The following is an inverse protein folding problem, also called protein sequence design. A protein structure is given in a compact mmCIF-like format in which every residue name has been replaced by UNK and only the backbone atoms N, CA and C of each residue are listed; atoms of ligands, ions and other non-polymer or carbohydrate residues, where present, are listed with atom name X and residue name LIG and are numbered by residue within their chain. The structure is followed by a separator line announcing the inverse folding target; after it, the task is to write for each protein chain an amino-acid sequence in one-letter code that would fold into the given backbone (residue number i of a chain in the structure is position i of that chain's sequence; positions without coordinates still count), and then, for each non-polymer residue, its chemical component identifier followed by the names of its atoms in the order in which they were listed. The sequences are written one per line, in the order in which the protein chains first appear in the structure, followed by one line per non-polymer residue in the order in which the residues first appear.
data_IF_540354613570
#
_entry.id   IF_540354613570
#
_cell.length_a   1.000
_cell.length_b   1.000
_cell.length_c   1.000
_cell.angle_alpha   90.00
_cell.angle_beta   90.00
_cell.angle_gamma   90.00
#
_symmetry.space_group_name_H-M   'P 1'
#
loop_
_entity.id
_entity.type
_entity.pdbx_description
1 polymer ?
#
# COMPACT_ATOMS: atom_id res chain seq x y z
N UNK A 1 20.28 -21.04 -12.42
CA UNK A 1 19.16 -20.61 -11.44
C UNK A 1 17.75 -20.45 -12.43
N UNK A 2 17.08 -21.05 -11.42
CA UNK A 2 15.70 -21.26 -11.87
C UNK A 2 14.82 -20.58 -12.47
N UNK A 3 13.85 -20.93 -13.44
CA UNK A 3 13.16 -19.75 -13.77
C UNK A 3 12.10 -19.11 -13.19
N UNK A 4 12.35 -18.84 -12.87
CA UNK A 4 11.57 -17.31 -11.49
C UNK A 4 10.37 -16.70 -12.71
N UNK A 5 9.10 -17.19 -12.57
CA UNK A 5 7.86 -16.93 -13.54
C UNK A 5 8.43 -14.98 -13.72
N UNK A 6 8.25 -14.67 -14.58
CA UNK A 6 8.21 -12.99 -14.86
C UNK A 6 6.92 -12.48 -14.45
N UNK A 7 7.15 -11.19 -13.31
CA UNK A 7 6.27 -10.84 -12.81
C UNK A 7 5.92 -9.74 -13.70
N UNK A 8 4.36 -9.67 -14.05
CA UNK A 8 3.91 -8.47 -14.67
C UNK A 8 4.43 -7.11 -13.68
N UNK A 9 5.07 -6.00 -14.72
CA UNK A 9 5.30 -4.43 -14.26
C UNK A 9 4.37 -3.54 -14.40
N UNK A 10 4.64 -2.36 -13.50
CA UNK A 10 3.89 -1.19 -14.06
C UNK A 10 4.82 0.08 -14.26
N UNK A 11 4.42 1.11 -15.07
CA UNK A 11 5.32 2.14 -15.08
C UNK A 11 5.09 3.31 -14.31
N UNK A 12 6.52 3.40 -13.30
CA UNK A 12 5.87 4.98 -12.50
C UNK A 12 6.49 5.90 -13.77
N UNK A 13 6.50 7.19 -12.86
CA UNK A 13 6.70 8.55 -13.56
C UNK A 13 7.69 8.68 -12.62
N UNK A 14 8.99 9.35 -13.39
CA UNK A 14 9.90 10.03 -12.80
C UNK A 14 10.70 11.18 -13.16
N UNK A 15 11.18 11.69 -11.92
CA UNK A 15 12.83 12.73 -13.20
C UNK A 15 13.21 12.59 -14.05
N UNK A 16 13.57 10.99 -14.11
CA UNK A 16 14.92 10.63 -15.15
C UNK A 16 14.02 9.71 -16.14
N UNK A 17 12.62 9.88 -16.23
CA UNK A 17 11.86 9.06 -17.40
C UNK A 17 11.01 7.76 -16.92
N UNK A 18 10.88 7.39 -17.53
CA UNK A 18 9.18 5.98 -17.02
C UNK A 18 10.39 4.93 -16.61
N UNK A 19 10.02 4.18 -15.57
CA UNK A 19 10.71 3.22 -14.98
C UNK A 19 9.39 2.33 -14.69
N UNK A 20 10.04 0.61 -14.97
CA UNK A 20 9.05 -0.38 -14.15
C UNK A 20 9.51 -0.85 -12.85
N UNK A 21 7.98 -1.10 -12.40
CA UNK A 21 7.51 -1.39 -10.94
C UNK A 21 7.26 -2.83 -10.89
N UNK A 22 7.74 -3.70 -10.36
CA UNK A 22 6.92 -5.11 -10.00
C UNK A 22 5.22 -5.17 -9.42
N UNK A 23 4.21 -5.24 -10.06
CA UNK A 23 2.85 -5.11 -9.83
C UNK A 23 2.88 -5.82 -8.29
N UNK A 24 3.36 -7.00 -7.71
CA UNK A 24 3.39 -7.39 -6.94
C UNK A 24 4.80 -7.20 -5.48
N UNK A 25 4.57 -6.53 -4.31
CA UNK A 25 5.42 -6.43 -3.61
C UNK A 25 4.97 -6.99 -1.96
N UNK A 26 6.32 -7.35 -1.59
CA UNK A 26 6.61 -7.89 -0.10
C UNK A 26 6.68 -6.79 1.38
N UNK A 27 4.82 -6.47 1.61
CA UNK A 27 5.24 -5.91 2.92
C UNK A 27 5.97 -6.49 4.24
N UNK A 28 7.06 -5.60 5.06
CA UNK A 28 7.66 -6.07 6.44
C UNK A 28 6.90 -5.63 7.12
N UNK A 29 6.24 -4.79 7.05
CA UNK A 29 5.48 -4.40 8.56
C UNK A 29 4.89 -5.77 9.29
N UNK A 30 5.35 -5.76 10.99
CA UNK A 30 4.91 -7.03 11.40
C UNK A 30 4.19 -6.57 13.10
N UNK A 31 4.09 -7.65 13.96
CA UNK A 31 3.56 -7.05 14.99
C UNK A 31 3.22 -8.28 15.64
N UNK A 32 3.94 -8.87 16.91
CA UNK A 32 5.25 -8.01 17.49
C UNK A 32 6.41 -8.08 15.77
N UNK A 33 7.22 -6.98 16.32
CA UNK A 33 8.49 -7.02 15.31
C UNK A 33 9.33 -8.25 15.44
N UNK A 34 9.74 -9.05 14.56
CA UNK A 34 11.50 -10.12 15.07
C UNK A 34 11.97 -9.68 13.72
N UNK A 35 12.96 -8.66 14.03
CA UNK A 35 14.34 -8.93 12.74
C UNK A 35 14.86 -10.03 12.17
N UNK A 36 14.88 -11.54 12.91
CA UNK A 36 15.55 -12.26 12.33
C UNK A 36 14.79 -12.91 11.20
N UNK A 37 13.74 -13.22 11.68
CA UNK A 37 12.42 -13.82 10.89
C UNK A 37 11.96 -12.65 9.62
N UNK A 38 12.08 -11.56 9.27
CA UNK A 38 12.25 -10.81 8.50
C UNK A 38 13.27 -10.59 7.85
N UNK A 39 14.04 -10.74 7.95
CA UNK A 39 15.51 -10.80 7.52
C UNK A 39 15.36 -12.59 6.24
N UNK A 40 14.97 -13.61 6.96
CA UNK A 40 14.97 -14.94 6.57
C UNK A 40 13.68 -14.47 5.76
N UNK A 41 12.72 -14.31 6.03
CA UNK A 41 11.55 -14.11 4.96
C UNK A 41 11.64 -13.25 3.81
N UNK A 42 12.39 -12.26 3.41
CA UNK A 42 13.30 -11.13 2.64
C UNK A 42 13.77 -11.84 1.75
N UNK A 43 14.70 -12.57 2.11
CA UNK A 43 15.47 -13.67 0.95
C UNK A 43 15.00 -14.70 0.68
N UNK A 44 14.00 -15.31 1.76
CA UNK A 44 13.34 -16.18 0.62
C UNK A 44 11.65 -15.92 0.16
N UNK A 45 11.81 -14.36 0.03
CA UNK A 45 10.74 -13.60 -1.10
C UNK A 45 11.59 -13.48 -2.62
N UNK A 46 13.09 -12.86 -2.27
CA UNK A 46 13.95 -12.93 -2.92
C UNK A 46 13.87 -14.17 -4.11
N UNK A 47 14.60 -14.87 -3.62
CA UNK A 47 14.29 -16.48 -4.20
C UNK A 47 13.28 -16.38 -5.18
N UNK A 48 11.74 -16.14 -4.43
CA UNK A 48 10.54 -16.97 -5.25
C UNK A 48 10.45 -15.89 -6.20
N UNK A 49 11.10 -14.58 -6.28
CA UNK A 49 10.58 -13.66 -7.39
C UNK A 49 10.18 -11.85 -6.84
N UNK A 50 10.32 -11.82 -5.65
CA UNK A 50 9.74 -10.73 -5.41
C UNK A 50 11.00 -9.54 -5.42
N UNK A 51 10.31 -8.14 -5.64
CA UNK A 51 11.65 -7.67 -6.12
C UNK A 51 10.93 -5.75 -6.03
N UNK A 52 10.11 -5.93 -5.48
CA UNK A 52 9.49 -4.95 -4.38
C UNK A 52 9.17 -4.87 -2.96
N UNK A 53 9.61 -4.03 -2.14
CA UNK A 53 9.62 -4.26 -0.53
C UNK A 53 9.19 -2.98 0.12
N UNK A 54 8.23 -3.38 0.63
CA UNK A 54 7.57 -1.84 1.64
C UNK A 54 8.88 -2.41 2.77
N UNK A 55 9.65 -1.57 3.53
CA UNK A 55 10.28 -1.70 3.94
C UNK A 55 10.47 -0.70 5.84
N UNK A 56 9.39 -0.64 5.63
CA UNK A 56 8.76 0.81 6.65
C UNK A 56 10.07 0.97 7.74
N UNK A 57 9.97 -0.33 8.72
CA UNK A 57 10.96 -0.42 9.66
C UNK A 57 12.38 -0.70 9.33
N UNK A 58 12.65 -1.20 8.36
CA UNK A 58 14.03 -1.40 8.08
C UNK A 58 15.50 -0.03 7.34
N UNK A 59 16.32 0.04 8.12
CA UNK A 59 17.42 0.61 8.07
C UNK A 59 18.29 -0.07 6.59
N UNK A 60 17.96 0.29 5.37
CA UNK A 60 18.51 -0.42 4.72
C UNK A 60 19.84 0.33 4.32
N UNK A 61 21.09 -0.39 4.29
CA UNK A 61 22.42 0.74 4.02
C UNK A 61 21.92 0.50 2.45
N UNK A 62 21.17 1.18 1.68
CA UNK A 62 21.32 1.19 0.63
C UNK A 62 21.97 2.45 -0.49
N UNK A 63 22.48 2.82 -0.96
CA UNK A 63 23.02 4.02 -1.81
C UNK A 63 21.96 4.76 -2.34
N UNK A 64 20.91 4.34 -2.79
CA UNK A 64 19.47 4.39 -3.30
C UNK A 64 18.08 3.72 -3.15
N UNK A 65 17.00 4.70 -3.15
CA UNK A 65 15.68 3.75 -2.92
C UNK A 65 15.32 3.59 -4.55
N UNK A 66 14.36 2.83 -4.78
CA UNK A 66 13.52 2.50 -5.76
C UNK A 66 12.40 3.56 -5.87
N UNK A 67 11.88 3.77 -4.52
CA UNK A 67 10.32 4.30 -4.33
C UNK A 67 10.36 4.91 -2.80
N UNK A 68 10.60 6.00 -2.94
CA UNK A 68 10.23 6.79 -1.49
C UNK A 68 8.35 7.61 -1.24
N UNK A 69 8.34 7.23 -0.15
CA UNK A 69 6.69 7.76 -0.24
C UNK A 69 7.01 8.04 1.36
N UNK A 70 5.90 9.63 1.09
CA UNK A 70 5.28 10.39 2.37
C UNK A 70 4.57 9.28 3.13
N UNK A 71 4.89 8.63 3.91
CA UNK A 71 3.92 7.66 4.96
C UNK A 71 2.80 8.02 4.98
N UNK A 72 2.61 9.06 5.67
CA UNK A 72 1.07 9.95 6.10
C UNK A 72 0.91 11.67 6.36
N UNK A 73 0.13 11.64 6.14
CA UNK A 73 -0.16 13.58 5.60
C UNK A 73 -0.66 13.98 7.14
N UNK A 74 0.65 13.52 7.86
CA UNK A 74 0.68 14.66 9.01
C UNK A 74 2.22 14.29 9.33
N UNK A 75 2.73 15.46 10.59
CA UNK A 75 4.06 15.60 11.18
C UNK A 75 3.79 15.14 12.58
N UNK A 76 4.85 15.12 12.82
CA UNK A 76 5.21 15.03 14.51
C UNK A 76 6.22 15.66 15.03
N UNK A 77 6.06 16.31 16.39
CA UNK A 77 7.08 16.72 17.42
C UNK A 77 8.57 15.86 17.13
N UNK A 78 9.61 16.17 17.00
CA UNK A 78 10.93 16.12 16.58
C UNK A 78 11.40 15.65 18.31
N UNK A 79 11.62 14.14 17.82
CA UNK A 79 11.70 12.90 18.45
C UNK A 79 12.03 11.38 18.58
N UNK A 80 12.22 10.44 19.49
CA UNK A 80 11.70 9.75 19.45
C UNK A 80 10.28 8.87 19.52
N UNK A 81 9.56 9.09 17.79
CA UNK A 81 8.03 8.36 18.22
C UNK A 81 7.78 6.98 18.95
N UNK A 82 6.57 7.43 20.12
CA UNK A 82 6.43 6.29 20.78
C UNK A 82 5.23 5.62 20.37
N UNK A 83 4.82 4.41 20.24
CA UNK A 83 3.27 4.27 19.87
C UNK A 83 2.77 3.59 21.16
N UNK A 84 1.56 4.13 20.94
CA UNK A 84 0.90 4.63 20.23
C UNK A 84 1.08 6.01 20.53
N UNK A 85 1.16 7.08 19.18
CA UNK A 85 1.32 8.27 19.26
C UNK A 85 0.80 9.16 20.52
N UNK A 86 1.44 9.95 21.40
CA UNK A 86 0.68 10.80 22.03
C UNK A 86 -0.25 11.87 21.33
N UNK A 87 -1.22 12.26 21.39
CA UNK A 87 -2.16 13.19 20.88
C UNK A 87 -1.79 14.75 20.43
N UNK A 88 -0.40 15.38 21.69
CA UNK A 88 0.09 16.22 21.45
C UNK A 88 1.15 16.36 20.53
N UNK A 89 1.60 15.22 20.20
CA UNK A 89 3.17 15.42 19.44
C UNK A 89 2.37 15.49 17.96
N UNK A 90 1.02 15.25 17.62
CA UNK A 90 0.48 15.35 16.32
C UNK A 90 0.93 16.82 15.89
N UNK A 91 1.36 17.25 14.79
CA UNK A 91 1.57 18.56 13.79
C UNK A 91 0.85 18.60 12.67
N UNK A 92 0.45 19.63 12.24
CA UNK A 92 0.05 19.49 10.75
C UNK A 92 1.08 19.77 9.84
N UNK A 93 1.14 19.12 9.04
CA UNK A 93 1.86 19.03 7.72
C UNK A 93 2.37 20.21 7.00
N UNK A 94 3.05 20.41 6.60
CA UNK A 94 3.69 21.54 5.68
C UNK A 94 3.99 20.71 4.41
N UNK A 95 2.89 20.44 3.39
CA UNK A 95 3.14 19.56 2.10
C UNK A 95 3.94 20.03 1.52
N UNK A 96 3.97 21.34 1.10
CA UNK A 96 4.76 22.15 -0.16
C UNK A 96 6.15 21.90 0.69
N UNK A 97 6.64 22.23 1.86
CA UNK A 97 8.09 22.13 2.19
C UNK A 97 8.52 20.96 2.14
N UNK A 98 7.78 19.67 3.01
CA UNK A 98 8.15 18.52 2.61
C UNK A 98 8.04 17.52 1.24
N UNK A 99 7.25 18.37 0.24
CA UNK A 99 6.94 17.74 -1.04
C UNK A 99 8.10 18.17 -1.80
N UNK A 100 8.87 19.46 -1.66
CA UNK A 100 9.86 20.06 -2.31
C UNK A 100 11.05 19.75 -1.95
N UNK A 101 11.01 19.06 -0.43
CA UNK A 101 12.20 18.17 0.25
C UNK A 101 12.30 16.62 -1.11
N UNK A 102 11.33 16.19 -1.12
CA UNK A 102 11.03 14.72 -1.61
C UNK A 102 11.49 14.92 -3.46
N UNK A 103 11.03 15.84 -3.89
CA UNK A 103 11.48 16.24 -5.36
C UNK A 103 13.00 16.73 -5.21
N UNK A 104 13.90 17.06 -4.41
CA UNK A 104 15.07 17.32 -4.32
C UNK A 104 16.08 16.25 -3.97
N UNK A 105 15.32 15.39 -3.29
CA UNK A 105 15.80 13.95 -3.22
C UNK A 105 16.03 12.94 -4.38
N UNK A 106 14.71 13.13 -5.28
CA UNK A 106 14.63 12.40 -6.64
C UNK A 106 15.70 13.12 -7.35
N UNK A 107 16.15 14.44 -7.33
CA UNK A 107 16.98 15.28 -8.23
C UNK A 107 18.35 14.78 -7.97
N UNK A 108 18.79 14.64 -6.80
CA UNK A 108 20.07 14.38 -6.24
C UNK A 108 20.20 12.40 -6.59
N UNK A 109 19.43 11.96 -7.09
CA UNK A 109 19.47 10.49 -7.49
C UNK A 109 19.43 9.58 -5.88
N UNK A 110 18.93 10.40 -4.65
CA UNK A 110 18.72 9.48 -3.51
C UNK A 110 17.54 8.53 -3.74
N UNK A 111 16.81 9.23 -4.28
CA UNK A 111 15.58 7.89 -5.06
C UNK A 111 14.97 8.25 -6.23
N UNK A 112 14.63 6.94 -7.06
CA UNK A 112 14.23 6.92 -8.09
C UNK A 112 12.84 7.42 -8.85
N UNK A 113 11.74 7.25 -7.63
CA UNK A 113 10.85 8.14 -7.98
C UNK A 113 9.94 7.94 -6.02
N UNK A 114 9.13 9.32 -6.32
CA UNK A 114 8.63 9.76 -5.05
C UNK A 114 7.26 9.65 -4.95
N UNK A 115 6.50 9.56 -3.97
CA UNK A 115 5.28 9.11 -4.07
C UNK A 115 4.64 9.34 -2.24
N UNK A 116 3.67 8.95 -2.18
CA UNK A 116 2.59 9.68 -1.10
C UNK A 116 2.14 8.17 -0.43
N UNK A 117 1.78 7.89 0.72
CA UNK A 117 0.45 6.91 1.50
C UNK A 117 -0.28 7.80 2.05
N UNK A 118 -1.40 6.55 2.12
CA UNK A 118 -2.71 7.64 2.88
C UNK A 118 -2.84 9.09 2.49
N UNK A 119 -2.95 9.19 1.16
CA UNK A 119 -3.52 10.48 0.91
C UNK A 119 -5.19 10.22 -0.04
N UNK A 120 -6.22 11.41 0.93
CA UNK A 120 -7.29 11.23 0.07
C UNK A 120 -7.35 12.04 -1.08
N UNK A 121 -8.35 11.92 -2.09
CA UNK A 121 -8.33 12.73 -3.47
C UNK A 121 -7.61 14.22 -3.04
N UNK A 122 -8.94 14.53 -1.88
CA UNK A 122 -8.33 15.89 -1.81
C UNK A 122 -7.21 16.29 -1.40
N UNK A 123 -6.38 15.41 -0.72
CA UNK A 123 -5.28 15.58 -0.55
C UNK A 123 -4.13 15.64 -1.36
N UNK A 124 -4.65 15.05 -2.30
CA UNK A 124 -3.50 14.98 -3.60
C UNK A 124 -3.88 16.50 -4.77
N UNK A 125 -5.15 16.32 -4.55
CA UNK A 125 -5.25 18.04 -5.67
C UNK A 125 -4.71 18.45 -5.13
N UNK A 126 -4.73 18.87 -3.81
CA UNK A 126 -3.68 20.00 -2.77
C UNK A 126 -2.31 20.46 -3.64
N UNK A 127 -1.97 18.38 -3.08
CA UNK A 127 -0.58 18.27 -3.70
C UNK A 127 -0.18 18.73 -4.87
N UNK A 128 -0.87 18.20 -5.97
CA UNK A 128 -0.67 18.76 -7.30
C UNK A 128 -0.75 20.08 -7.63
N UNK A 129 -1.39 20.56 -6.92
CA UNK A 129 -1.55 22.17 -7.29
C UNK A 129 -0.22 23.20 -7.33
N UNK A 130 0.48 22.34 -6.63
CA UNK A 130 2.36 22.94 -5.94
C UNK A 130 3.25 22.45 -6.76
N UNK A 131 2.92 20.67 -6.80
CA UNK A 131 4.22 19.97 -7.21
C UNK A 131 4.76 20.22 -8.55
N UNK A 132 6.46 20.17 -8.84
CA UNK A 132 6.55 20.45 -10.05
C UNK A 132 7.32 18.55 -10.08
N UNK A 133 6.84 18.12 -9.69
CA UNK A 133 6.86 16.69 -9.64
C UNK A 133 5.97 15.79 -9.42
N UNK A 134 4.97 14.79 -10.33
CA UNK A 134 3.73 14.57 -9.06
C UNK A 134 3.94 13.03 -8.88
N UNK A 135 3.10 12.81 -7.56
CA UNK A 135 3.75 11.57 -6.65
C UNK A 135 3.54 10.64 -7.36
N UNK A 136 4.19 9.78 -7.70
CA UNK A 136 4.34 8.46 -8.77
C UNK A 136 3.42 7.25 -8.33
N UNK A 137 3.23 7.36 -7.01
CA UNK A 137 2.61 6.48 -6.29
C UNK A 137 1.67 6.77 -5.09
N UNK A 138 0.50 6.43 -4.95
CA UNK A 138 -0.26 6.66 -3.76
C UNK A 138 -0.81 5.10 -3.36
N UNK A 139 -0.10 5.07 -1.60
CA UNK A 139 -0.01 3.36 -0.93
C UNK A 139 -1.46 4.28 0.00
N UNK A 140 -2.33 3.14 -0.30
CA UNK A 140 -3.84 3.17 0.57
C UNK A 140 -4.21 1.74 0.84
N UNK A 141 -4.88 1.89 1.81
CA UNK A 141 -5.91 0.57 2.30
C UNK A 141 -6.39 -0.08 1.54
N UNK A 142 -6.14 -1.48 0.58
CA UNK A 142 -7.28 -1.58 -0.40
C UNK A 142 -7.62 -2.76 -0.48
N UNK A 143 -8.94 -3.11 -0.64
CA UNK A 143 -9.45 -4.50 -0.46
C UNK A 143 -10.83 -4.90 -1.18
N UNK A 144 -11.29 -6.31 -1.46
CA UNK A 144 -12.59 -6.38 -1.76
C UNK A 144 -13.42 -5.62 -0.72
N UNK A 145 -13.47 -4.90 0.63
CA UNK A 145 -14.30 -4.57 1.59
C UNK A 145 -14.19 -3.18 1.53
N UNK A 146 -12.83 -2.47 0.60
CA UNK A 146 -12.47 -1.10 1.08
C UNK A 146 -12.01 -0.95 -0.63
N UNK A 147 -12.86 -0.73 -1.49
CA UNK A 147 -12.57 -0.61 -2.75
C UNK A 147 -11.78 0.09 -3.46
N UNK A 148 -11.77 1.56 -2.54
CA UNK A 148 -11.25 2.80 -2.72
C UNK A 148 -11.20 3.30 -4.43
N UNK A 149 -12.41 3.15 -5.09
CA UNK A 149 -13.07 3.21 -6.56
C UNK A 149 -12.65 4.53 -6.60
N UNK A 150 -13.45 5.64 -5.83
CA UNK A 150 -13.28 7.34 -6.38
C UNK A 150 -11.39 7.57 -6.40
N UNK A 151 -10.73 7.07 -5.61
CA UNK A 151 -9.52 7.44 -5.59
C UNK A 151 -8.62 6.65 -6.54
N UNK A 152 -9.12 5.62 -7.25
CA UNK A 152 -8.33 4.77 -8.00
C UNK A 152 -8.93 5.35 -8.97
N UNK A 153 -9.86 6.19 -9.73
CA UNK A 153 -9.97 6.89 -10.81
C UNK A 153 -9.45 8.59 -10.71
N UNK A 154 -9.60 9.00 -9.44
CA UNK A 154 -8.70 10.69 -9.76
C UNK A 154 -7.44 9.94 -9.87
N UNK A 155 -6.56 8.86 -9.17
CA UNK A 155 -5.27 8.55 -9.47
C UNK A 155 -4.77 8.06 -10.45
N UNK A 156 -5.86 7.47 -11.68
CA UNK A 156 -5.77 6.88 -12.56
C UNK A 156 -5.68 8.26 -13.45
N UNK A 157 -6.53 8.94 -13.26
CA UNK A 157 -6.62 9.77 -14.59
C UNK A 157 -5.73 11.33 -14.00
N UNK A 158 -4.53 11.15 -12.68
CA UNK A 158 -3.75 11.98 -12.99
C UNK A 158 -2.05 11.20 -13.10
N UNK A 159 -2.16 9.90 -13.61
CA UNK A 159 -0.97 9.16 -14.09
C UNK A 159 -0.02 8.61 -12.70
N UNK A 160 -0.98 8.34 -11.50
CA UNK A 160 -0.76 8.45 -10.08
C UNK A 160 -0.58 6.80 -9.82
N UNK A 161 -0.19 5.53 -9.74
CA UNK A 161 -0.11 4.09 -9.65
C UNK A 161 -0.75 3.98 -8.16
N UNK A 162 -2.01 3.79 -8.20
CA UNK A 162 -2.56 3.37 -6.75
C UNK A 162 -1.71 1.78 -6.06
N UNK A 163 -0.92 1.39 -5.15
CA UNK A 163 -0.23 0.25 -4.08
C UNK A 163 -1.60 0.19 -3.29
N UNK A 164 -1.78 -1.18 -3.17
CA UNK A 164 -2.65 -0.94 -2.43
C UNK A 164 -1.98 -2.17 -1.33
N UNK A 165 -2.14 -0.94 0.05
CA UNK A 165 -1.49 -2.32 1.09
C UNK A 165 -2.54 -2.75 2.16
N UNK A 166 -2.26 -4.05 2.67
CA UNK A 166 -2.98 -4.50 3.56
C UNK A 166 -4.17 -5.55 2.64
N UNK A 167 -4.27 -6.07 1.48
CA UNK A 167 -5.02 -6.36 0.34
C UNK A 167 -5.94 -7.77 1.03
N UNK A 168 -4.95 -8.11 1.97
CA UNK A 168 -5.71 -9.55 3.25
C UNK A 168 -6.36 -8.78 4.65
N UNK A 169 -6.50 -7.55 4.57
CA UNK A 169 -7.17 -7.21 5.93
C UNK A 169 -6.03 -7.31 7.02
N UNK A 170 -5.08 -7.09 6.68
CA UNK A 170 -3.77 -7.21 7.57
C UNK A 170 -4.17 -7.94 8.86
N UNK A 171 -4.75 -9.48 8.52
CA UNK A 171 -5.22 -10.59 9.59
C UNK A 171 -4.15 -10.92 10.52
N UNK A 172 -4.10 -10.98 12.21
CA UNK A 172 -3.11 -11.23 12.54
C UNK A 172 -1.78 -10.43 13.28
N UNK A 173 -2.53 -9.05 12.95
CA UNK A 173 -2.11 -7.61 13.58
C UNK A 173 -2.63 -7.17 14.19
N UNK A 174 -1.94 -5.90 15.06
CA UNK A 174 -2.67 -5.23 16.10
C UNK A 174 -3.96 -4.04 15.23
N UNK A 175 -3.78 -3.60 14.10
CA UNK A 175 -4.28 -2.89 13.61
C UNK A 175 -5.24 -3.29 12.21
N UNK A 176 -5.08 -4.97 12.18
CA UNK A 176 -5.42 -5.50 11.24
C UNK A 176 -7.01 -6.27 11.63
N UNK A 177 -7.64 -6.49 10.67
CA UNK A 177 -9.30 -7.53 10.92
C UNK A 177 -9.11 -9.04 9.87
N UNK A 178 -9.77 -9.86 10.45
CA UNK A 178 -10.03 -10.81 9.57
C UNK A 178 -11.43 -10.57 8.71
N UNK A 179 -12.05 -9.76 8.19
CA UNK A 179 -13.31 -9.54 7.64
C UNK A 179 -13.10 -9.72 6.55
N UNK A 180 -11.91 -9.40 5.62
CA UNK A 180 -11.44 -9.72 4.24
C UNK A 180 -11.29 -11.33 4.37
N UNK A 181 -10.56 -11.86 5.14
CA UNK A 181 -10.29 -13.17 4.99
C UNK A 181 -11.57 -14.64 4.93
N UNK A 182 -12.25 -13.92 5.69
CA UNK A 182 -13.65 -14.82 6.69
C UNK A 182 -14.99 -14.60 5.86
N UNK A 183 -15.13 -13.67 4.92
CA UNK A 183 -16.17 -12.55 3.97
C UNK A 183 -16.87 -14.52 3.12
N UNK A 184 -17.84 -14.35 3.35
CA UNK A 184 -18.67 -16.06 2.80
C UNK A 184 -18.74 -15.54 1.14
N UNK A 185 -18.51 -14.45 0.85
CA UNK A 185 -18.62 -13.66 -0.87
C UNK A 185 -17.10 -14.40 -1.31
N UNK A 186 -16.27 -13.78 -0.99
CA UNK A 186 -14.64 -14.08 -1.20
C UNK A 186 -14.87 -15.81 -0.93
N UNK A 187 -15.07 -16.60 -0.03
CA UNK A 187 -15.46 -17.72 0.25
C UNK A 187 -15.65 -18.72 -0.58
N UNK A 188 -16.72 -18.34 -1.43
CA UNK A 188 -17.86 -18.70 -2.14
C UNK A 188 -17.00 -18.86 -3.58
N UNK A 189 -16.22 -17.86 -3.88
CA UNK A 189 -15.58 -17.44 -5.26
C UNK A 189 -14.24 -17.92 -5.15
N UNK A 190 -13.53 -18.33 -3.87
CA UNK A 190 -12.25 -19.08 -3.68
C UNK A 190 -12.89 -20.55 -4.23
N UNK A 191 -13.84 -20.95 -3.69
CA UNK A 191 -14.30 -22.40 -3.39
C UNK A 191 -14.54 -22.95 -5.25
N UNK A 192 -15.35 -22.13 -5.83
CA UNK A 192 -15.91 -22.05 -6.92
C UNK A 192 -14.39 -22.11 -8.14
N UNK A 193 -13.35 -21.32 -7.88
CA UNK A 193 -12.14 -21.15 -8.68
C UNK A 193 -11.27 -22.26 -8.44
N UNK A 194 -11.66 -22.83 -7.53
CA UNK A 194 -10.53 -23.83 -6.94
C UNK A 194 -8.85 -23.25 -6.49
N UNK A 195 -9.08 -22.02 -5.45
CA UNK A 195 -7.84 -20.99 -5.31
C UNK A 195 -8.67 -20.47 -4.05
N UNK A 196 -7.22 -20.13 -3.31
CA UNK A 196 -7.67 -19.64 -1.89
C UNK A 196 -7.76 -18.08 -1.58
N UNK A 197 -8.67 -17.72 -0.67
CA UNK A 197 -9.63 -16.27 -0.34
C UNK A 197 -8.42 -15.79 -0.90
N UNK A 198 -6.72 -15.63 0.02
CA UNK A 198 -5.79 -14.96 -0.23
C UNK A 198 -5.49 -14.48 -2.01
N UNK A 199 -5.58 -15.42 -2.91
CA UNK A 199 -5.17 -15.74 -4.17
C UNK A 199 -6.47 -14.85 -4.87
N UNK A 200 -7.64 -14.82 -4.48
CA UNK A 200 -9.18 -14.10 -4.72
C UNK A 200 -8.67 -12.36 -4.39
N UNK A 201 -7.98 -12.42 -3.69
CA UNK A 201 -8.03 -10.70 -3.55
C UNK A 201 -7.27 -10.21 -3.87
N UNK A 202 -6.21 -11.12 -4.03
CA UNK A 202 -4.60 -10.74 -5.03
C UNK A 202 -4.91 -10.61 -6.48
N UNK A 203 -5.52 -11.34 -6.65
CA UNK A 203 -5.76 -11.65 -8.20
C UNK A 203 -7.12 -10.10 -8.66
N UNK A 204 -8.06 -9.50 -7.64
CA UNK A 204 -8.57 -9.37 -7.26
C UNK A 204 -8.23 -7.53 -7.49
N UNK A 205 -7.07 -7.42 -7.09
CA UNK A 205 -6.34 -6.23 -6.82
C UNK A 205 -5.34 -5.73 -8.51
N UNK A 206 -5.04 -7.17 -8.36
CA UNK A 206 -4.37 -7.01 -10.09
C UNK A 206 -5.49 -6.38 -11.20
N UNK A 207 -6.33 -7.05 -10.98
CA UNK A 207 -7.60 -6.70 -12.45
C UNK A 207 -8.30 -5.46 -12.18
N UNK A 208 -8.11 -4.30 -10.86
CA UNK A 208 -8.55 -3.49 -10.43
C UNK A 208 -7.12 -2.69 -11.23
N UNK A 209 -5.91 -2.95 -11.61
CA UNK A 209 -4.89 -2.27 -12.51
C UNK A 209 -4.06 -1.56 -11.29
N UNK A 210 -4.10 -2.09 -9.90
CA UNK A 210 -3.13 -1.70 -8.93
C UNK A 210 -2.07 -2.95 -8.37
N UNK A 211 -0.99 -1.79 -7.89
CA UNK A 211 -0.13 -2.76 -7.64
C UNK A 211 -0.50 -2.82 -6.28
N UNK A 212 0.27 -3.94 -5.45
CA UNK A 212 0.01 -4.25 -3.89
C UNK A 212 1.23 -4.97 -3.23
N UNK A 213 1.20 -4.93 -1.85
CA UNK A 213 2.25 -4.87 -1.24
C UNK A 213 1.92 -6.22 0.16
N UNK A 214 1.68 -7.63 -0.48
CA UNK A 214 1.36 -9.01 0.61
C UNK A 214 2.60 -9.20 1.45
N UNK A 215 1.93 -9.26 2.93
CA UNK A 215 2.84 -10.10 3.81
C UNK A 215 2.39 -11.29 4.45
N UNK A 216 4.29 -12.02 4.53
CA UNK A 216 3.99 -13.26 4.38
C UNK A 216 5.13 -13.88 4.95
N UNK A 217 5.30 -14.39 6.38
CA UNK A 217 6.49 -14.82 6.88
C UNK A 217 6.59 -16.72 6.26
N UNK A 218 5.93 -17.44 5.77
CA UNK A 218 5.36 -18.66 5.45
C UNK A 218 5.54 -18.68 4.05
N UNK A 219 6.75 -19.63 3.84
CA UNK A 219 7.49 -19.94 2.44
C UNK A 219 6.18 -20.08 1.68
N UNK A 220 5.58 -21.12 1.80
CA UNK A 220 4.08 -21.48 1.20
C UNK A 220 3.32 -20.46 0.72
N UNK A 221 2.63 -19.85 1.48
CA UNK A 221 1.83 -18.68 1.81
C UNK A 221 2.51 -17.42 0.29
N UNK A 222 4.20 -17.33 0.50
CA UNK A 222 5.03 -16.48 -0.35
C UNK A 222 4.60 -16.62 -2.03
N UNK A 223 4.90 -18.35 -2.07
CA UNK A 223 4.13 -18.95 -3.43
C UNK A 223 3.28 -19.13 -3.61
N UNK A 224 2.18 -19.28 -2.89
CA UNK A 224 0.35 -18.81 -3.56
C UNK A 224 0.41 -17.69 -3.47
N UNK A 225 0.64 -16.75 -3.35
CA UNK A 225 0.20 -15.54 -3.40
C UNK A 225 0.98 -14.71 -5.08
N UNK A 226 2.21 -15.52 -5.55
CA UNK A 226 2.50 -15.51 -6.73
C UNK A 226 1.58 -16.21 -7.43
N UNK A 227 0.96 -17.12 -7.20
CA UNK A 227 0.37 -17.67 -8.56
C UNK A 227 -1.05 -16.91 -8.79
N UNK A 228 -1.54 -16.17 -9.04
CA UNK A 228 -2.33 -15.68 -9.25
C UNK A 228 -2.61 -14.54 -10.76
N UNK A 229 -1.08 -14.74 -11.43
CA UNK A 229 -1.07 -14.41 -13.19
C UNK A 229 -1.79 -15.43 -14.13
N UNK A 230 -1.90 -16.67 -13.31
CA UNK A 230 -2.16 -17.87 -14.59
C UNK A 230 -3.91 -17.89 -14.78
N UNK A 231 -4.50 -17.19 -14.05
CA UNK A 231 -5.92 -17.58 -14.59
C UNK A 231 -6.43 -15.99 -13.69
N UNK A 232 -8.11 -16.19 -14.12
CA UNK A 232 -8.87 -14.53 -14.31
C UNK A 232 -9.73 -14.89 -13.29
N UNK A 233 -10.45 -14.03 -12.54
CA UNK A 233 -11.91 -14.19 -12.48
C UNK A 233 -12.73 -13.59 -13.40
N UNK A 234 -14.00 -14.28 -13.04
CA UNK A 234 -15.18 -13.74 -14.55
C UNK A 234 -15.72 -12.92 -13.56
N UNK A 235 -16.72 -12.46 -14.78
CA UNK A 235 -17.32 -11.00 -14.61
C UNK A 235 -18.13 -11.82 -13.15
N UNK A 236 -19.13 -12.72 -13.17
CA UNK A 236 -20.02 -12.42 -11.96
C UNK A 236 -19.20 -12.39 -10.71
N UNK A 237 -17.88 -13.01 -10.50
CA UNK A 237 -16.92 -12.82 -9.41
C UNK A 237 -16.83 -11.57 -9.19
N UNK A 238 -16.55 -10.78 -10.09
CA UNK A 238 -16.66 -9.14 -9.98
C UNK A 238 -17.26 -8.63 -9.73
N UNK A 239 -19.05 -9.19 -10.30
CA UNK A 239 -20.09 -8.36 -10.03
C UNK A 239 -20.24 -8.75 -8.47
N UNK A 240 -20.55 -9.99 -8.09
CA UNK A 240 -20.39 -10.37 -6.65
C UNK A 240 -19.63 -9.38 -5.43
N UNK A 241 -18.72 -9.19 -5.87
CA UNK A 241 -17.11 -8.45 -5.23
C UNK A 241 -17.52 -6.90 -5.26
N UNK A 242 -18.14 -6.22 -6.18
CA UNK A 242 -18.66 -5.11 -6.06
C UNK A 242 -19.68 -4.83 -5.42
N UNK A 243 -20.76 -5.97 -4.78
CA UNK A 243 -21.82 -5.61 -3.57
C UNK A 243 -20.89 -5.54 -2.34
N UNK A 244 -20.13 -6.14 -2.40
CA UNK A 244 -19.43 -6.35 -0.91
C UNK A 244 -19.63 -5.02 -0.01
N UNK A 245 -20.21 -4.75 1.31
CA UNK A 245 -20.45 -3.21 2.01
C UNK A 245 -19.06 -3.03 1.92
N UNK A 246 -19.14 -2.42 1.88
CA UNK A 246 -17.64 -1.27 1.53
C UNK A 246 -17.34 -0.62 3.52
N UNK A 247 -16.38 -0.46 4.14
CA UNK A 247 -15.66 -0.33 5.30
C UNK A 247 -14.19 -0.10 5.14
N UNK A 248 -13.33 1.35 5.65
CA UNK A 248 -12.21 1.09 6.03
C UNK A 248 -12.21 0.13 7.11
N UNK A 249 -11.15 -0.73 6.93
CA UNK A 249 -10.52 -1.48 8.51
C UNK A 249 -9.24 -0.59 8.98
N UNK A 250 -8.82 0.14 8.25
CA UNK A 250 -7.96 1.10 9.30
C UNK A 250 -8.09 2.66 9.20
N UNK A 251 -9.02 2.75 9.85
CA UNK A 251 -9.66 4.33 10.19
C UNK A 251 -8.48 5.14 10.45
N UNK A 252 -7.31 4.93 11.31
CA UNK A 252 -6.61 4.95 12.18
C UNK A 252 -6.69 6.69 12.92
N UNK A 253 -7.72 5.65 14.03
CA UNK A 253 -8.22 7.14 15.47
C UNK A 253 -6.96 7.72 15.94
N UNK A 254 -6.30 7.01 16.43
CA UNK A 254 -4.77 7.15 16.90
C UNK A 254 -4.35 8.99 16.08
N UNK A 255 -4.55 9.14 14.74
CA UNK A 255 -4.36 10.03 14.53
C UNK A 255 -5.22 11.36 14.75
N UNK A 256 -6.44 11.25 15.02
CA UNK A 256 -6.91 12.05 15.61
C UNK A 256 -7.39 12.46 16.82
N UNK A 257 -7.53 14.20 17.15
CA UNK A 257 -7.43 14.67 18.19
C UNK A 257 -8.72 15.83 18.10
N UNK A 258 -8.78 16.38 19.24
CA UNK A 258 -9.43 17.51 18.95
C UNK A 258 -8.66 19.01 18.89
N UNK A 259 -7.16 18.04 19.84
CA UNK A 259 -6.38 19.17 19.67
C UNK A 259 -5.21 19.17 18.63
N UNK A 260 -5.42 18.43 17.87
CA UNK A 260 -4.50 17.77 16.68
C UNK A 260 -4.89 18.39 15.84
N UNK A 261 -3.94 17.59 14.46
CA UNK A 261 -4.81 18.43 13.02
C UNK A 261 -5.51 18.10 12.44
N UNK A 262 -5.85 16.97 12.55
CA UNK A 262 -7.56 16.59 12.28
C UNK A 262 -8.29 15.67 13.72
N UNK A 263 -8.81 16.53 13.58
CA UNK A 263 -10.57 16.54 14.54
C UNK A 263 -11.53 15.57 14.75
N UNK A 264 -11.14 14.82 13.08
CA UNK A 264 -12.26 13.80 13.29
C UNK A 264 -11.81 12.64 12.51
N UNK A 265 -12.36 11.49 12.21
CA UNK A 265 -12.01 10.85 10.53
C UNK A 265 -12.22 11.23 9.56
N UNK A 266 -13.51 11.91 9.58
CA UNK A 266 -14.07 12.73 8.66
C UNK A 266 -13.17 13.67 7.51
N UNK A 267 -12.08 14.26 8.80
CA UNK A 267 -11.06 15.09 8.36
C UNK A 267 -9.82 14.47 7.88
N UNK A 268 -9.55 13.80 8.64
CA UNK A 268 -8.45 12.84 8.09
C UNK A 268 -8.86 12.15 6.97
N UNK A 269 -9.73 11.62 6.80
CA UNK A 269 -10.14 10.89 5.17
C UNK A 269 -10.81 11.85 4.16
N UNK A 270 -11.07 13.28 4.78
CA UNK A 270 -11.90 13.90 3.43
C UNK A 270 -13.00 13.25 3.00
N UNK A 271 -13.70 12.77 4.20
CA UNK A 271 -15.22 11.83 3.95
C UNK A 271 -14.95 10.45 3.31
N UNK A 272 -13.63 10.42 2.86
CA UNK A 272 -13.59 8.59 2.55
C UNK A 272 -13.39 7.97 3.65
N UNK A 273 -13.84 7.69 3.98
CA UNK A 273 -14.19 6.69 5.31
C UNK A 273 -15.73 5.69 5.05
#
# INVERSE_FOLDING_TARGET
MDNAPETPKMTLASYYGHREMPVIGMGTAADPFDEATMKTAVLEAIKIGYRHFDTSPLTLQLEYLDLYLIHWPISFKPGRLMFPVPKDELLPMDFKSVWAAMEECQQLGLTKAIGVSNFSCKKLEHLLAFANIPPAVNQVEMSPLWQQKKLREFCKANDIIVTAYSPLGAKGTRWGSSLVMDNEVLNEIAKTRGKTVAQVCLRWAYEQGTSFVVKSFRKERLKENMNIFDWALLKDDHDKINQIPQQRLQPKEELVSANGPYKSLEELWDGEI
#
